data_IF_493908728721
#
_entry.id   IF_493908728721
#
_cell.length_a   1.000
_cell.length_b   1.000
_cell.length_c   1.000
_cell.angle_alpha   90.00
_cell.angle_beta   90.00
_cell.angle_gamma   90.00
#
_symmetry.space_group_name_H-M   'P 1'
#
loop_
_entity.id
_entity.type
_entity.pdbx_description
1 polymer ?
#
# COMPACT_ATOMS: atom_id res chain seq x y z
N UNK A 1 24.17 -17.29 15.29
CA UNK A 1 23.98 -17.04 15.31
C UNK A 1 23.93 -16.31 14.11
N UNK A 2 23.40 -15.82 14.44
CA UNK A 2 22.92 -15.15 13.77
C UNK A 2 22.77 -15.17 13.13
N UNK A 3 22.33 -14.74 12.84
CA UNK A 3 22.00 -13.87 12.24
C UNK A 3 22.04 -12.69 11.89
N UNK A 4 22.52 -12.27 11.54
CA UNK A 4 22.35 -11.02 11.14
C UNK A 4 21.50 -10.84 10.11
N UNK A 5 21.35 -10.02 9.68
CA UNK A 5 20.17 -9.83 9.12
C UNK A 5 20.50 -8.42 8.69
N UNK A 6 20.88 -8.79 7.47
CA UNK A 6 21.07 -7.21 6.91
C UNK A 6 19.91 -7.12 5.96
N UNK A 7 19.22 -8.19 5.78
CA UNK A 7 17.47 -7.30 5.01
C UNK A 7 16.29 -6.60 5.71
N UNK A 8 15.35 -6.05 5.57
CA UNK A 8 14.55 -5.50 6.25
C UNK A 8 13.52 -6.63 6.46
N UNK A 9 13.07 -6.55 7.72
CA UNK A 9 11.96 -7.67 7.95
C UNK A 9 10.94 -7.75 6.16
N UNK A 10 10.13 -8.86 5.99
CA UNK A 10 9.34 -8.84 5.07
C UNK A 10 8.07 -9.58 6.07
N UNK A 11 6.98 -9.06 5.83
CA UNK A 11 6.12 -10.02 6.53
C UNK A 11 5.10 -10.10 4.88
N UNK A 12 4.40 -11.38 4.71
CA UNK A 12 3.76 -11.71 3.87
C UNK A 12 2.33 -12.51 4.47
N UNK A 13 1.35 -11.50 3.75
CA UNK A 13 -0.19 -12.39 3.81
C UNK A 13 -0.83 -12.76 2.74
N UNK A 14 -0.51 -14.27 3.02
CA UNK A 14 -0.34 -15.31 1.76
C UNK A 14 -1.71 -15.21 0.89
N UNK A 15 -2.49 -15.84 -0.15
CA UNK A 15 -3.25 -15.87 -0.97
C UNK A 15 -4.54 -16.40 -0.51
N UNK A 16 -5.48 -16.25 -0.36
CA UNK A 16 -6.60 -16.79 0.38
C UNK A 16 -6.71 -17.05 1.97
N UNK A 17 -5.74 -15.82 2.38
CA UNK A 17 -5.53 -15.82 4.03
C UNK A 17 -6.62 -14.42 4.16
N UNK A 18 -6.88 -14.04 5.65
CA UNK A 18 -7.82 -12.98 6.36
C UNK A 18 -7.53 -12.63 7.06
N UNK A 19 -7.15 -11.30 6.78
CA UNK A 19 -6.62 -10.40 8.14
C UNK A 19 -7.44 -9.13 8.59
N UNK A 20 -7.56 -8.94 10.14
CA UNK A 20 -8.56 -7.56 10.44
C UNK A 20 -7.61 -7.25 12.11
N UNK A 21 -8.04 -6.16 12.06
CA UNK A 21 -7.83 -5.54 13.09
C UNK A 21 -6.43 -4.54 12.45
N UNK A 22 -5.45 -3.74 13.74
CA UNK A 22 -5.00 -2.64 13.35
C UNK A 22 -3.44 -3.47 13.78
N UNK A 23 -3.03 -3.25 12.46
CA UNK A 23 -1.55 -3.75 12.59
C UNK A 23 -0.76 -3.03 12.23
N UNK A 24 0.94 -3.62 12.95
CA UNK A 24 2.07 -2.10 12.50
C UNK A 24 3.47 -3.25 12.33
N UNK A 25 3.97 -2.62 11.40
CA UNK A 25 4.92 -3.32 10.61
C UNK A 25 6.47 -2.42 10.75
N UNK A 26 7.54 -3.13 11.03
CA UNK A 26 8.55 -2.57 10.37
C UNK A 26 9.28 -3.46 9.07
N UNK A 27 9.23 -2.44 8.38
CA UNK A 27 9.53 -3.12 7.08
C UNK A 27 8.77 -3.51 6.40
N UNK A 28 9.19 -4.44 4.84
CA UNK A 28 8.18 -4.50 3.97
C UNK A 28 6.89 -5.29 4.34
N UNK A 29 5.94 -4.87 3.89
CA UNK A 29 4.60 -6.19 3.99
C UNK A 29 3.75 -6.30 2.49
N UNK A 30 3.80 -7.47 2.32
CA UNK A 30 3.00 -7.88 0.73
C UNK A 30 1.69 -8.89 1.09
N UNK A 31 0.72 -7.88 0.61
CA UNK A 31 -0.50 -8.49 0.39
C UNK A 31 -1.00 -8.83 -0.55
N UNK A 32 -1.01 -10.76 -0.17
CA UNK A 32 -1.67 -11.05 -1.16
C UNK A 32 -3.31 -11.62 -1.32
N UNK A 33 -3.38 -11.60 0.16
CA UNK A 33 -5.08 -11.95 0.68
C UNK A 33 -5.67 -10.50 0.91
N UNK A 34 -6.71 -11.30 2.11
CA UNK A 34 -7.67 -10.04 2.44
C UNK A 34 -7.13 -9.62 3.58
N UNK A 35 -7.39 -7.74 3.70
CA UNK A 35 -7.15 -7.23 5.13
C UNK A 35 -8.13 -6.33 5.31
N UNK A 36 -8.81 -6.04 6.38
CA UNK A 36 -9.67 -5.27 7.09
C UNK A 36 -8.96 -4.76 7.99
N UNK A 37 -8.93 -3.64 7.95
CA UNK A 37 -8.94 -2.60 9.49
C UNK A 37 -7.60 -1.67 8.91
N UNK A 38 -6.60 -0.99 9.78
CA UNK A 38 -5.69 -0.45 9.61
C UNK A 38 -4.14 -1.10 9.64
N UNK A 39 -3.78 -0.56 8.58
CA UNK A 39 -2.27 -1.08 8.68
C UNK A 39 -1.18 0.00 8.66
N UNK A 40 -0.29 -0.33 9.07
CA UNK A 40 0.70 0.78 9.65
C UNK A 40 2.20 0.37 8.99
N UNK A 41 2.78 0.75 8.12
CA UNK A 41 4.32 0.50 7.58
C UNK A 41 5.47 1.79 7.89
N UNK A 42 6.44 1.93 8.34
CA UNK A 42 7.24 2.85 7.67
C UNK A 42 8.19 2.56 6.72
N UNK A 43 7.81 1.15 5.66
CA UNK A 43 8.70 1.06 4.91
C UNK A 43 7.40 0.76 3.52
N UNK A 44 7.53 -0.33 2.92
CA UNK A 44 6.81 -0.30 1.53
C UNK A 44 5.98 -1.18 1.57
N UNK A 45 4.84 -0.59 1.23
CA UNK A 45 3.50 -1.78 0.87
C UNK A 45 3.36 -2.16 -0.35
N UNK A 46 3.45 -3.82 -0.34
CA UNK A 46 3.20 -3.94 -2.13
C UNK A 46 1.89 -5.03 -1.68
N UNK A 47 0.50 -4.70 -2.74
CA UNK A 47 -0.80 -5.42 -2.79
C UNK A 47 -0.20 -5.90 -4.30
N UNK A 48 -0.66 -7.40 -4.29
CA UNK A 48 -0.79 -8.42 -5.34
C UNK A 48 -2.13 -7.72 -5.98
N UNK A 49 -2.02 -9.08 -7.01
CA UNK A 49 -3.31 -8.84 -7.94
C UNK A 49 -4.14 -9.64 -7.13
N UNK A 50 -4.07 -10.15 -6.45
CA UNK A 50 -5.41 -11.09 -5.40
C UNK A 50 -5.53 -10.19 -4.40
N UNK A 51 -4.41 -9.30 -4.04
CA UNK A 51 -4.72 -8.80 -2.65
C UNK A 51 -5.57 -7.57 -2.73
N UNK A 52 -6.55 -7.61 -1.36
CA UNK A 52 -7.43 -6.53 -0.90
C UNK A 52 -7.42 -6.32 0.64
N UNK A 53 -7.74 -4.76 0.39
CA UNK A 53 -7.65 -4.37 2.02
C UNK A 53 -8.46 -3.19 1.80
N UNK A 54 -9.26 -3.25 2.59
CA UNK A 54 -10.60 -2.65 3.47
C UNK A 54 -10.16 -1.90 4.35
N UNK A 55 -10.01 -0.32 4.69
CA UNK A 55 -10.01 0.07 5.88
C UNK A 55 -8.91 1.04 5.76
N UNK A 56 -8.19 1.76 6.25
CA UNK A 56 -7.11 2.75 6.49
C UNK A 56 -5.39 1.94 6.61
N UNK A 57 -4.85 2.53 5.44
CA UNK A 57 -3.29 2.69 5.08
C UNK A 57 -2.88 3.38 5.43
N UNK A 58 -1.38 3.70 5.94
CA UNK A 58 -0.58 4.74 5.95
C UNK A 58 0.97 4.21 6.24
N UNK A 59 1.52 4.10 5.00
CA UNK A 59 3.15 3.63 4.18
C UNK A 59 3.77 4.64 3.73
N UNK A 60 5.07 4.41 4.09
CA UNK A 60 5.69 5.74 3.15
C UNK A 60 5.71 5.34 1.77
N UNK A 61 5.59 3.78 1.39
CA UNK A 61 5.44 3.80 0.05
C UNK A 61 4.60 2.54 0.03
N UNK A 62 4.33 2.40 -1.65
CA UNK A 62 3.36 1.40 -2.12
C UNK A 62 3.26 1.41 -3.55
N UNK A 63 3.35 -0.28 -3.58
CA UNK A 63 2.86 -0.44 -4.85
C UNK A 63 1.96 -1.34 -5.01
N UNK A 64 0.72 -1.32 -5.90
CA UNK A 64 -0.32 -1.56 -6.26
C UNK A 64 -1.22 -2.41 -7.18
N UNK A 65 -1.10 -3.40 -7.00
CA UNK A 65 -1.52 -4.24 -7.91
C UNK A 65 -3.03 -4.79 -7.91
N UNK A 66 -3.61 -4.81 -6.20
CA UNK A 66 -4.85 -5.47 -6.24
C UNK A 66 -5.40 -4.36 -6.13
N UNK A 67 -6.90 -4.48 -5.28
CA UNK A 67 -7.63 -3.68 -4.99
C UNK A 67 -7.37 -3.04 -3.17
N UNK A 68 -7.60 -1.58 -3.30
CA UNK A 68 -7.96 -0.77 -1.90
C UNK A 68 -9.26 0.01 -1.93
N UNK A 69 -9.96 -0.56 -0.34
CA UNK A 69 -11.25 0.68 -0.23
C UNK A 69 -11.23 0.87 0.97
N UNK A 70 -11.61 1.88 0.55
CA UNK A 70 -10.74 3.02 1.81
C UNK A 70 -10.12 4.39 1.77
N UNK A 71 -9.46 4.76 3.13
CA UNK A 71 -8.27 5.47 2.72
C UNK A 71 -7.27 5.16 3.07
N UNK A 72 -6.15 5.86 2.09
CA UNK A 72 -4.86 5.28 1.61
C UNK A 72 -3.96 6.69 1.68
N UNK A 73 -3.13 6.82 2.60
CA UNK A 73 -2.26 7.78 3.33
C UNK A 73 -0.30 7.45 2.45
N UNK A 74 0.00 7.78 1.82
CA UNK A 74 1.46 7.33 1.55
C UNK A 74 2.21 8.48 2.16
N UNK A 75 3.24 8.19 2.43
CA UNK A 75 4.16 9.67 2.93
C UNK A 75 5.04 10.22 1.84
N UNK A 76 5.18 8.96 0.88
CA UNK A 76 6.48 9.13 -0.22
C UNK A 76 5.66 8.89 -1.65
N UNK A 77 5.83 7.86 -2.10
CA UNK A 77 5.05 7.39 -3.47
C UNK A 77 4.12 6.42 -3.52
N UNK A 78 2.99 6.36 -4.38
CA UNK A 78 2.50 5.52 -4.67
C UNK A 78 2.99 5.22 -5.79
N UNK A 79 2.83 3.55 -6.48
CA UNK A 79 2.50 3.21 -7.99
C UNK A 79 1.62 2.46 -7.91
N UNK A 80 0.39 2.91 -9.14
CA UNK A 80 -0.54 1.92 -9.70
C UNK A 80 -0.14 1.08 -10.53
N UNK A 81 -0.05 -0.46 -10.61
CA UNK A 81 0.20 -1.15 -11.70
C UNK A 81 -1.36 -1.42 -12.40
N UNK A 82 -1.37 -1.62 -14.18
CA UNK A 82 -2.06 -2.35 -14.49
C UNK A 82 -3.52 -2.53 -13.81
N UNK A 83 -3.05 -3.47 -12.39
CA UNK A 83 -4.12 -4.33 -12.32
C UNK A 83 -4.50 -3.61 -11.13
N UNK A 84 -3.92 -2.53 -10.71
CA UNK A 84 -4.11 -2.03 -9.22
C UNK A 84 -5.66 -1.03 -9.19
N UNK A 85 -6.45 -0.83 -8.21
CA UNK A 85 -7.43 -0.33 -8.19
C UNK A 85 -7.79 0.53 -6.67
N UNK A 86 -8.05 1.54 -6.56
CA UNK A 86 -8.31 2.43 -5.49
C UNK A 86 -9.64 2.99 -5.32
N UNK A 87 -10.46 2.76 -4.33
CA UNK A 87 -11.57 3.11 -4.44
C UNK A 87 -12.00 4.28 -2.99
N UNK A 88 -12.02 5.45 -3.05
CA UNK A 88 -12.00 5.97 -1.80
C UNK A 88 -11.25 7.38 -1.81
N UNK A 89 -10.76 7.65 -0.41
CA UNK A 89 -9.63 8.71 -0.52
C UNK A 89 -7.67 8.30 -0.56
N UNK A 90 -7.38 8.74 -1.44
CA UNK A 90 -5.25 8.57 -1.52
C UNK A 90 -5.46 10.12 -1.57
N UNK A 91 -3.98 9.51 -0.56
CA UNK A 91 -3.48 10.84 -0.04
C UNK A 91 -2.03 10.20 -0.08
N UNK A 92 -0.94 11.41 -1.16
CA UNK A 92 -0.03 10.74 -1.36
C UNK A 92 0.94 11.93 -1.70
N UNK A 93 2.46 12.02 -1.45
CA UNK A 93 3.21 12.78 -1.99
C UNK A 93 3.34 12.80 -3.16
N UNK A 94 3.51 11.74 -3.93
CA UNK A 94 3.60 11.86 -5.12
C UNK A 94 3.08 10.26 -5.53
N UNK A 95 2.52 10.20 -7.08
CA UNK A 95 1.44 9.34 -7.47
C UNK A 95 2.12 8.86 -9.18
N UNK A 96 2.50 7.53 -9.38
CA UNK A 96 2.76 7.26 -10.24
C UNK A 96 1.08 6.25 -10.92
N UNK A 97 0.75 6.15 -11.78
CA UNK A 97 -0.09 5.44 -12.63
C UNK A 97 -0.11 4.78 -14.09
N UNK A 98 -0.25 4.03 -13.94
CA UNK A 98 0.39 2.78 -14.98
C UNK A 98 -1.24 2.54 -15.68
N UNK A 99 -1.61 2.92 -17.08
CA UNK A 99 -2.58 2.53 -17.91
C UNK A 99 -2.83 1.20 -17.60
N UNK A 100 -4.65 1.21 -17.15
CA UNK A 100 -4.86 0.25 -16.93
C UNK A 100 -5.37 0.41 -15.46
N UNK A 101 -4.92 0.90 -14.71
CA UNK A 101 -5.14 1.03 -13.36
C UNK A 101 -6.42 2.11 -13.08
N UNK A 102 -7.08 2.05 -12.00
CA UNK A 102 -8.33 2.90 -11.60
C UNK A 102 -7.98 3.64 -10.33
N UNK A 103 -8.65 4.72 -10.15
CA UNK A 103 -8.49 5.29 -8.71
C UNK A 103 -10.30 5.74 -8.39
N UNK A 104 -11.17 5.31 -7.82
CA UNK A 104 -12.57 5.73 -8.23
C UNK A 104 -12.24 6.37 -6.46
N UNK A 105 -12.60 7.72 -6.70
CA UNK A 105 -12.82 8.95 -5.20
C UNK A 105 -12.15 9.88 -5.24
N UNK A 106 -11.38 10.27 -4.26
CA UNK A 106 -10.94 11.44 -3.92
C UNK A 106 -9.52 11.71 -4.01
N UNK A 107 -8.51 12.07 -4.88
CA UNK A 107 -6.70 12.22 -4.85
C UNK A 107 -6.59 13.32 -4.30
N UNK A 108 -5.76 13.35 -3.33
CA UNK A 108 -4.84 14.56 -2.87
C UNK A 108 -3.25 14.38 -2.94
N UNK A 109 -2.64 14.90 -4.11
CA UNK A 109 -0.96 14.96 -3.86
C UNK A 109 -0.72 15.95 -3.33
N UNK A 110 0.38 15.69 -2.11
CA UNK A 110 0.77 16.54 -1.15
C UNK A 110 1.83 16.93 -1.22
N UNK A 111 2.42 16.05 -2.72
CA UNK A 111 3.96 16.44 -2.53
C UNK A 111 4.30 17.34 -3.49
N UNK A 112 5.68 18.38 -3.24
CA UNK A 112 5.81 19.24 -3.85
C UNK A 112 6.77 19.52 -4.53
N UNK A 113 5.45 20.18 -5.55
CA UNK A 113 6.71 20.27 -7.19
C UNK A 113 7.38 20.86 -7.01
N UNK A 114 8.26 21.41 -7.00
CA UNK A 114 8.32 22.69 -7.14
C UNK A 114 8.72 23.63 -8.28
N UNK A 115 8.70 23.32 -8.22
CA UNK A 115 8.85 23.66 -8.54
C UNK A 115 8.90 24.58 -9.34
N UNK A 116 8.96 24.90 -9.30
CA UNK A 116 9.18 25.50 -9.81
C UNK A 116 9.10 25.67 -10.03
#
# INVERSE_FOLDING_TARGET
MDRKKTEPPLTVMGPGTKWDGDLSFEGRVRVDGTFEGRLYTEDMLEVGQEGRIEGELDVARAIVSGTIIGKVRVRDSLVMEPTGRIEGHLDAAAVEICPGASIDGVVRITGHTDEY
#
